data_IF_500147308326
#
_entry.id   IF_500147308326
#
_cell.length_a   1.000
_cell.length_b   1.000
_cell.length_c   1.000
_cell.angle_alpha   90.00
_cell.angle_beta   90.00
_cell.angle_gamma   90.00
#
_symmetry.space_group_name_H-M   'P 1'
#
loop_
_entity.id
_entity.type
_entity.pdbx_description
1 polymer ?
#
# COMPACT_ATOMS: atom_id res chain seq x y z
N UNK A 1 -0.53 -24.53 -9.17
CA UNK A 1 -1.02 -23.17 -8.52
C UNK A 1 -1.42 -23.15 -7.02
N UNK A 2 -0.56 -22.43 -6.02
CA UNK A 2 -0.95 -22.23 -4.95
C UNK A 2 -2.39 -20.97 -5.35
N UNK A 3 -3.55 -21.48 -4.21
CA UNK A 3 -4.44 -20.53 -3.97
C UNK A 3 -3.95 -19.35 -3.70
N UNK A 4 -4.58 -17.95 -3.88
CA UNK A 4 -3.99 -16.97 -3.34
C UNK A 4 -4.43 -16.83 -1.84
N UNK A 5 -3.92 -17.18 -0.85
CA UNK A 5 -4.13 -16.69 0.16
C UNK A 5 -4.93 -15.86 0.83
N UNK A 6 -5.96 -16.05 1.42
CA UNK A 6 -6.84 -15.05 1.53
C UNK A 6 -6.47 -13.71 2.70
N UNK A 7 -6.39 -13.09 2.42
CA UNK A 7 -5.69 -11.42 3.26
C UNK A 7 -6.86 -11.36 4.55
N UNK A 8 -5.92 -11.26 5.42
CA UNK A 8 -6.87 -11.26 6.98
C UNK A 8 -7.06 -9.86 7.04
N UNK A 9 -5.91 -9.15 6.82
CA UNK A 9 -6.04 -7.80 7.70
C UNK A 9 -4.30 -7.27 6.79
N UNK A 10 -4.36 -5.88 7.41
CA UNK A 10 -2.86 -5.12 7.42
C UNK A 10 -2.48 -5.33 9.10
N UNK A 11 -0.89 -5.50 9.05
CA UNK A 11 -0.21 -5.16 10.78
C UNK A 11 -0.75 -4.10 10.95
N UNK A 12 -0.48 -3.65 12.51
CA UNK A 12 -0.40 -2.19 12.75
C UNK A 12 0.43 -1.63 12.49
N UNK A 13 1.66 -1.86 12.78
CA UNK A 13 3.13 -1.70 12.32
C UNK A 13 3.17 -1.11 10.98
N UNK A 14 2.79 -2.17 10.39
CA UNK A 14 2.63 -1.42 8.65
C UNK A 14 2.00 -0.49 8.44
N UNK A 15 0.70 -0.12 9.00
CA UNK A 15 -0.56 0.97 8.66
C UNK A 15 0.20 1.88 9.56
N UNK A 16 0.67 2.19 10.68
CA UNK A 16 1.66 2.84 11.36
C UNK A 16 2.74 3.14 10.67
N UNK A 17 3.72 2.94 10.03
CA UNK A 17 4.73 3.26 8.99
C UNK A 17 4.28 3.58 7.87
N UNK A 18 3.19 3.33 7.04
CA UNK A 18 2.25 4.35 6.03
C UNK A 18 1.94 5.24 6.67
N UNK A 19 1.55 5.31 7.34
CA UNK A 19 0.75 6.68 7.81
C UNK A 19 1.96 8.17 8.46
N UNK A 20 2.91 7.47 8.77
CA UNK A 20 3.93 8.28 8.51
C UNK A 20 4.83 8.76 7.55
N UNK A 21 5.08 7.32 6.89
CA UNK A 21 5.98 7.82 5.79
C UNK A 21 5.23 8.56 4.81
N UNK A 22 3.79 8.62 4.62
CA UNK A 22 2.74 9.81 3.94
C UNK A 22 2.94 11.39 4.53
N UNK A 23 3.16 11.33 5.91
CA UNK A 23 3.40 12.54 6.63
C UNK A 23 4.31 12.90 6.73
N UNK A 24 5.20 12.37 6.12
CA UNK A 24 6.89 12.95 5.78
C UNK A 24 7.13 12.65 4.78
N UNK A 25 6.64 12.67 3.50
CA UNK A 25 6.65 12.62 2.13
C UNK A 25 5.49 14.28 1.98
N UNK A 26 4.83 14.29 2.74
CA UNK A 26 4.09 15.98 2.52
C UNK A 26 5.13 17.24 2.14
N UNK A 27 4.90 17.61 0.76
CA UNK A 27 3.31 17.86 0.23
C UNK A 27 3.79 16.76 -1.13
N UNK A 28 4.25 15.66 -0.58
CA UNK A 28 4.81 14.73 -2.16
C UNK A 28 3.45 13.77 -1.75
N UNK A 29 3.76 12.81 -2.67
CA UNK A 29 2.91 11.50 -2.18
C UNK A 29 3.51 10.80 -2.12
N UNK A 30 3.58 10.01 -1.16
CA UNK A 30 4.40 8.73 -1.02
C UNK A 30 3.33 7.62 -1.89
N UNK A 31 4.68 6.74 -2.26
CA UNK A 31 3.82 5.52 -2.65
C UNK A 31 4.75 4.23 -2.72
N UNK A 32 4.07 2.96 -2.54
CA UNK A 32 4.78 2.07 -3.05
C UNK A 32 3.94 0.35 -2.98
N UNK A 33 4.72 -0.58 -3.12
CA UNK A 33 3.47 -2.12 -3.27
C UNK A 33 3.41 -2.53 -1.79
N UNK A 34 2.53 -3.69 -1.28
CA UNK A 34 2.27 -4.35 -0.31
C UNK A 34 2.61 -5.74 -0.42
N UNK A 35 3.16 -6.14 0.58
CA UNK A 35 3.90 -7.31 0.91
C UNK A 35 2.81 -8.15 2.00
N UNK A 36 2.34 -9.24 1.70
CA UNK A 36 2.03 -10.39 2.50
C UNK A 36 2.91 -11.21 3.41
N UNK A 37 2.66 -11.26 4.49
CA UNK A 37 3.01 -12.59 5.45
C UNK A 37 2.51 -13.93 5.48
N UNK A 38 1.92 -15.19 5.51
CA UNK A 38 1.12 -15.73 5.90
C UNK A 38 -0.54 -15.15 6.29
N UNK A 39 -1.08 -14.53 5.25
CA UNK A 39 -2.08 -13.60 5.14
C UNK A 39 -2.54 -12.21 5.45
N UNK A 40 -1.25 -11.82 5.86
CA UNK A 40 -1.87 -10.42 6.62
C UNK A 40 -0.49 -9.61 5.90
N UNK A 41 -0.91 -8.58 5.55
CA UNK A 41 -0.02 -7.20 4.77
C UNK A 41 0.79 -6.64 5.78
N UNK A 42 2.05 -7.29 5.98
CA UNK A 42 3.26 -6.90 6.86
C UNK A 42 3.84 -6.00 6.27
N UNK A 43 4.61 -5.93 5.16
CA UNK A 43 5.29 -4.29 4.59
C UNK A 43 4.97 -3.88 3.68
N UNK A 44 6.12 -2.86 3.36
CA UNK A 44 5.64 -2.38 2.51
C UNK A 44 7.06 -2.03 1.74
N UNK A 45 7.17 -2.56 0.19
CA UNK A 45 8.44 -2.33 -0.98
C UNK A 45 8.38 -1.33 -1.37
N UNK A 46 9.63 -0.47 -1.36
CA UNK A 46 9.95 0.48 -1.99
C UNK A 46 10.83 0.27 -3.24
N UNK A 47 10.08 0.72 -4.81
CA UNK A 47 10.62 0.34 -5.85
C UNK A 47 11.82 1.57 -6.25
N UNK A 48 12.89 1.15 -6.62
CA UNK A 48 13.76 2.14 -7.19
C UNK A 48 13.26 2.74 -8.44
N UNK A 49 13.61 4.45 -8.70
CA UNK A 49 12.99 4.81 -9.77
C UNK A 49 11.73 5.51 -9.53
N UNK A 50 11.09 4.83 -8.45
CA UNK A 50 9.62 5.41 -7.55
C UNK A 50 9.71 6.76 -7.28
N UNK A 51 8.85 7.71 -8.26
CA UNK A 51 9.09 8.89 -8.73
C UNK A 51 8.01 9.79 -7.37
N UNK A 52 7.80 11.00 -6.86
CA UNK A 52 6.34 11.56 -5.69
C UNK A 52 6.75 13.26 -6.13
N UNK A 53 5.93 13.44 -6.31
CA UNK A 53 5.33 14.82 -6.51
C UNK A 53 4.15 15.20 -5.69
N UNK A 54 3.43 16.06 -5.13
CA UNK A 54 2.01 16.61 -4.91
C UNK A 54 0.84 16.45 -5.78
N UNK A 55 1.23 16.44 -6.96
CA UNK A 55 0.21 16.06 -8.25
C UNK A 55 0.15 14.39 -8.29
N UNK A 56 1.22 13.95 -7.80
CA UNK A 56 0.85 12.28 -8.10
C UNK A 56 2.41 11.44 -8.09
N UNK A 57 2.56 9.75 -7.49
CA UNK A 57 3.57 9.33 -7.61
C UNK A 57 3.41 7.93 -8.99
N UNK A 58 4.60 7.53 -9.41
CA UNK A 58 5.00 6.90 -10.34
C UNK A 58 5.75 5.86 -9.52
N UNK A 59 5.32 4.61 -9.39
CA UNK A 59 5.74 2.95 -9.52
C UNK A 59 6.32 2.36 -10.84
N UNK A 60 7.62 2.12 -10.71
CA UNK A 60 8.24 1.40 -12.13
C UNK A 60 7.99 -0.32 -11.64
N UNK A 61 6.90 -1.32 -11.96
CA UNK A 61 6.94 -2.09 -11.63
C UNK A 61 7.80 -3.05 -12.25
N UNK A 62 8.26 -3.00 -13.75
CA UNK A 62 9.35 -3.29 -13.94
C UNK A 62 10.89 -3.66 -13.04
N UNK A 63 10.54 -2.69 -12.56
CA UNK A 63 11.84 -2.64 -11.36
C UNK A 63 11.64 -3.56 -10.39
N UNK A 64 10.87 -4.49 -10.35
CA UNK A 64 9.97 -5.57 -8.62
C UNK A 64 10.81 -6.08 -9.55
N UNK A 65 11.82 -7.31 -8.30
CA UNK A 65 12.32 -8.45 -8.51
C UNK A 65 11.74 -9.40 -8.45
N UNK A 66 12.11 -10.61 -9.30
CA UNK A 66 11.21 -11.83 -9.64
C UNK A 66 10.69 -12.28 -8.66
N UNK A 67 11.45 -12.43 -7.38
CA UNK A 67 11.07 -13.30 -6.33
C UNK A 67 9.79 -12.63 -5.63
N UNK A 68 9.44 -10.93 -5.91
CA UNK A 68 8.60 -10.35 -4.79
C UNK A 68 6.84 -10.81 -5.28
N UNK A 69 6.59 -10.84 -4.46
CA UNK A 69 4.76 -10.73 -4.52
C UNK A 69 3.84 -9.85 -3.81
N UNK A 70 3.68 -8.95 -4.57
CA UNK A 70 3.35 -7.95 -4.08
C UNK A 70 1.37 -8.36 -4.64
N UNK A 71 0.55 -8.10 -3.36
CA UNK A 71 -1.12 -8.12 -3.14
C UNK A 71 -1.51 -6.73 -3.31
N UNK A 72 -0.83 -5.83 -3.94
CA UNK A 72 -1.13 -4.29 -3.98
C UNK A 72 -0.37 -3.30 -3.58
N UNK A 73 -0.88 -2.26 -3.68
CA UNK A 73 -0.33 -1.04 -3.39
C UNK A 73 -0.64 0.06 -2.37
N UNK A 74 -0.05 0.97 -2.34
CA UNK A 74 -0.29 2.50 -0.99
C UNK A 74 0.30 3.48 -1.69
N UNK A 75 -0.61 4.90 -1.86
CA UNK A 75 -0.04 6.01 -2.14
C UNK A 75 -0.81 6.78 -1.28
N UNK A 76 -0.42 8.38 -0.93
CA UNK A 76 -0.42 9.19 0.26
C UNK A 76 -1.35 10.05 -0.84
N UNK A 77 -2.56 10.98 -0.96
CA UNK A 77 -2.73 12.06 -1.46
C UNK A 77 -2.23 13.59 -0.18
N UNK A 78 -1.84 14.55 -0.79
CA UNK A 78 -1.68 15.90 0.15
C UNK A 78 -3.16 16.41 0.69
N UNK A 79 -4.35 16.00 -0.03
CA UNK A 79 -5.70 15.94 0.70
C UNK A 79 -6.44 15.15 1.49
N UNK A 80 -7.19 15.88 2.48
CA UNK A 80 -8.52 14.58 2.90
C UNK A 80 -8.84 13.43 2.15
N UNK A 81 -9.05 13.57 0.98
CA UNK A 81 -9.64 13.00 -0.21
C UNK A 81 -9.02 11.74 -0.29
N UNK A 82 -9.09 10.49 0.12
CA UNK A 82 -8.62 9.12 0.45
C UNK A 82 -9.26 8.44 -1.22
N UNK A 83 -10.45 8.80 -2.04
CA UNK A 83 -10.91 8.54 -3.23
C UNK A 83 -9.91 7.93 -4.36
N UNK A 84 -10.07 7.16 -4.99
CA UNK A 84 -9.14 6.94 -6.25
C UNK A 84 -9.66 7.88 -7.52
N UNK A 85 -8.71 8.04 -8.12
CA UNK A 85 -8.61 8.80 -9.28
C UNK A 85 -8.71 7.97 -10.51
N UNK A 86 -8.98 8.22 -11.55
CA UNK A 86 -8.89 7.84 -12.97
C UNK A 86 -7.41 7.07 -13.23
N UNK A 87 -6.33 7.97 -13.07
CA UNK A 87 -5.19 7.50 -12.70
C UNK A 87 -4.66 6.02 -12.12
N UNK A 88 -5.48 6.56 -10.52
CA UNK A 88 -5.20 5.13 -9.25
C UNK A 88 -5.81 4.06 -10.27
N UNK A 89 -7.22 3.85 -11.13
CA UNK A 89 -7.90 3.23 -10.88
C UNK A 89 -7.45 2.14 -12.12
N UNK A 90 -6.00 3.27 -13.23
CA UNK A 90 -5.43 2.25 -14.22
C UNK A 90 -4.51 1.65 -13.54
N UNK A 91 -3.53 2.09 -12.78
CA UNK A 91 -2.95 1.35 -11.55
C UNK A 91 -3.24 0.42 -10.46
N UNK A 92 -4.57 0.08 -10.16
CA UNK A 92 -5.01 -0.78 -9.47
C UNK A 92 -4.87 -2.26 -10.23
N UNK A 93 -5.49 -1.84 -11.74
CA UNK A 93 -5.62 -3.21 -12.73
C UNK A 93 -4.35 -3.97 -12.88
N UNK A 94 -3.58 -3.19 -12.56
CA UNK A 94 -1.82 -4.08 -12.80
C UNK A 94 -0.71 -4.59 -11.79
N UNK A 95 -1.72 -4.53 -10.42
CA UNK A 95 -0.85 -5.59 -9.85
C UNK A 95 -1.71 -5.97 -8.21
N UNK A 96 -1.89 -6.93 -8.22
CA UNK A 96 -2.85 -6.95 -6.68
C UNK A 96 -4.09 -6.84 -6.54
N UNK A 97 -4.79 -7.21 -5.68
CA UNK A 97 -6.07 -6.79 -5.40
C UNK A 97 -6.39 -6.06 -3.61
N UNK A 98 -5.71 -5.12 -3.47
CA UNK A 98 -5.97 -4.47 -2.02
C UNK A 98 -4.94 -3.18 -2.32
N UNK A 99 -5.54 -2.51 -2.54
CA UNK A 99 -4.73 -0.68 -2.58
C UNK A 99 -5.29 0.32 -1.38
N UNK A 100 -4.13 0.48 -1.08
CA UNK A 100 -4.27 1.71 0.16
C UNK A 100 -4.41 3.05 -0.28
N UNK A 101 -5.47 4.01 0.05
CA UNK A 101 -5.26 5.53 -0.24
C UNK A 101 -4.85 5.91 1.22
N UNK A 102 -4.00 6.75 1.20
CA UNK A 102 -3.71 7.42 2.62
C UNK A 102 -4.37 9.23 2.23
N UNK A 103 -5.09 9.73 3.34
CA UNK A 103 -5.28 11.39 2.72
C UNK A 103 -4.92 12.02 3.83
N UNK A 104 -4.45 13.48 3.76
CA UNK A 104 -4.16 13.97 4.89
C UNK A 104 -5.45 14.07 6.08
N UNK A 105 -5.31 14.26 7.41
CA UNK A 105 -4.27 14.21 7.74
C UNK A 105 -2.94 13.51 8.15
N UNK A 106 -3.56 12.32 7.67
CA UNK A 106 -2.44 10.62 7.67
C UNK A 106 -2.72 10.18 9.04
N UNK A 107 -3.91 10.11 9.24
CA UNK A 107 -4.42 9.54 11.12
C UNK A 107 -4.71 7.96 10.42
N UNK A 108 -5.29 7.26 11.55
CA UNK A 108 -5.92 6.41 12.16
C UNK A 108 -7.00 5.94 11.12
N UNK A 109 -8.01 7.20 10.59
CA UNK A 109 -9.16 7.37 10.27
C UNK A 109 -9.01 7.72 8.69
N UNK A 110 -7.75 8.23 8.51
CA UNK A 110 -7.59 9.16 6.94
C UNK A 110 -6.91 7.70 6.11
N UNK A 111 -7.48 6.62 5.83
CA UNK A 111 -7.11 5.87 5.08
C UNK A 111 -8.99 4.69 4.16
N UNK A 112 -8.45 4.19 3.38
CA UNK A 112 -9.15 3.35 2.70
C UNK A 112 -8.60 2.37 1.65
N UNK A 113 -8.91 1.39 2.09
CA UNK A 113 -8.71 -0.04 0.88
C UNK A 113 -9.79 0.09 -0.12
N UNK A 114 -9.22 -0.60 -1.26
CA UNK A 114 -9.89 -0.57 -2.54
C UNK A 114 -9.32 -1.61 -3.21
N UNK A 115 -10.19 -2.69 -3.69
CA UNK A 115 -9.69 -3.57 -5.20
C UNK A 115 -9.26 -2.98 -6.29
N UNK A 116 -9.19 -4.54 -7.01
CA UNK A 116 -8.75 -3.95 -8.34
C UNK A 116 -9.84 -3.16 -9.14
N UNK A 117 -11.01 -2.91 -9.02
CA UNK A 117 -11.72 -2.19 -9.93
C UNK A 117 -11.98 -0.75 -8.79
N UNK A 118 -11.48 -0.75 -8.08
CA UNK A 118 -11.74 0.39 -7.72
C UNK A 118 -12.58 0.15 -6.21
N UNK A 119 -13.64 -0.48 -5.99
CA UNK A 119 -14.58 -0.58 -5.17
C UNK A 119 -13.81 -1.11 -3.68
N UNK A 120 -14.38 0.02 -2.76
CA UNK A 120 -14.08 0.15 -1.31
C UNK A 120 -14.29 -1.65 -0.53
N UNK A 121 -13.59 -2.04 -0.25
CA UNK A 121 -13.15 -3.06 0.90
C UNK A 121 -12.92 -2.89 2.12
N UNK A 122 -13.06 -3.73 2.95
CA UNK A 122 -12.87 -4.15 4.70
C UNK A 122 -11.41 -4.70 4.64
N UNK A 123 -10.53 -3.86 5.30
CA UNK A 123 -9.24 -4.07 5.53
C UNK A 123 -9.05 -4.44 6.82
N UNK A 124 -9.00 -5.14 7.81
CA UNK A 124 -8.88 -5.36 9.29
C UNK A 124 -7.37 -4.62 9.63
N UNK A 125 -7.37 -4.35 10.66
CA UNK A 125 -6.22 -3.73 11.34
C UNK A 125 -5.51 -4.85 12.35
N UNK A 126 -4.91 -5.68 12.42
CA UNK A 126 -4.36 -6.39 13.38
C UNK A 126 -2.98 -6.30 13.99
N UNK A 127 -2.98 -6.74 15.51
CA UNK A 127 -2.14 -6.60 16.24
C UNK A 127 -1.77 -7.92 16.40
N UNK A 128 -0.60 -8.25 15.46
CA UNK A 128 0.17 -9.36 14.87
C UNK A 128 1.52 -8.86 15.51
N UNK A 129 2.53 -9.70 16.21
CA UNK A 129 3.84 -9.90 16.14
C UNK A 129 4.58 -10.43 14.80
N UNK A 130 5.16 -9.34 14.01
CA UNK A 130 5.89 -9.86 12.88
C UNK A 130 6.80 -10.72 13.25
N UNK A 131 7.37 -11.54 12.48
CA UNK A 131 8.42 -11.92 12.56
C UNK A 131 9.93 -11.47 12.80
N UNK A 132 10.60 -10.85 13.20
CA UNK A 132 11.71 -10.04 12.81
C UNK A 132 12.47 -10.56 11.62
N UNK A 133 13.52 -9.46 11.00
CA UNK A 133 13.81 -9.98 9.77
C UNK A 133 15.37 -11.11 10.31
N UNK A 134 15.17 -11.89 10.45
CA UNK A 134 16.18 -13.31 10.64
C UNK A 134 17.33 -13.45 9.30
N UNK A 135 17.04 -12.93 8.26
CA UNK A 135 17.86 -13.02 6.98
C UNK A 135 18.78 -11.66 6.76
N UNK A 136 19.99 -12.11 7.59
CA UNK A 136 21.27 -11.40 7.06
C UNK A 136 22.22 -12.43 7.13
#
# INVERSE_FOLDING_TARGET
MLKPRKIRGIARETLDFILNASRSSHPDEFAGLLEEEDGVIANVILLPGTTSSSMGARIHLDMMPLHIHAVGSVHSHPTPDNLPSRADLAFFSKKGDYHIIVGYPYDENSWACYNARGEKQNLPVLDVELGGDERW
#
